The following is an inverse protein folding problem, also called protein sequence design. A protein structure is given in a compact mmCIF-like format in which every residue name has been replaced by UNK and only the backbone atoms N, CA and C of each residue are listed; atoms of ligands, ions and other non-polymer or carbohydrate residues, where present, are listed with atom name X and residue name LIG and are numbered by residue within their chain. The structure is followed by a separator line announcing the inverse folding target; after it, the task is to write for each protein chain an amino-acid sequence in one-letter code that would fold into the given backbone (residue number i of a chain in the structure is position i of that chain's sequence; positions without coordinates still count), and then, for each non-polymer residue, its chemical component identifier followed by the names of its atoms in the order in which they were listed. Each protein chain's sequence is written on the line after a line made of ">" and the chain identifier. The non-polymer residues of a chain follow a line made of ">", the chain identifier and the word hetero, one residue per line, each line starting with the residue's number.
data_IF_141002153447
#
_entry.id   IF_141002153447
#
_cell.length_a   1.000
_cell.length_b   1.000
_cell.length_c   1.000
_cell.angle_alpha   90.00
_cell.angle_beta   90.00
_cell.angle_gamma   90.00
#
_symmetry.space_group_name_H-M   'P 1'
#
loop_
_entity.id
_entity.type
_entity.pdbx_description
1 polymer ?
#
# COMPACT_ATOMS: atom_id res chain seq x y z
N UNK A 1 34.75 19.50 -36.74
CA UNK A 1 34.20 18.49 -36.12
C UNK A 1 33.38 19.13 -34.99
N UNK A 2 32.07 19.61 -34.58
CA UNK A 2 32.59 20.82 -33.72
C UNK A 2 31.97 20.27 -32.46
N UNK A 3 33.08 19.77 -31.37
CA UNK A 3 32.59 19.61 -29.47
C UNK A 3 31.64 20.72 -28.99
N UNK A 4 31.43 22.05 -29.94
CA UNK A 4 30.79 22.98 -29.31
C UNK A 4 29.30 22.62 -29.70
N UNK A 5 29.12 22.24 -30.79
CA UNK A 5 27.43 22.03 -30.86
C UNK A 5 26.56 20.88 -30.22
N UNK A 6 27.50 19.71 -29.37
CA UNK A 6 26.37 19.16 -28.99
C UNK A 6 26.48 19.61 -26.61
N UNK A 7 27.48 20.41 -26.94
CA UNK A 7 27.16 20.93 -25.34
C UNK A 7 26.20 22.43 -25.22
N UNK A 8 25.94 22.75 -26.74
CA UNK A 8 24.32 23.16 -26.55
C UNK A 8 23.14 22.69 -26.70
N UNK A 9 23.51 21.22 -27.30
CA UNK A 9 22.49 20.60 -27.10
C UNK A 9 21.60 20.48 -26.05
N UNK A 10 23.06 20.02 -25.22
CA UNK A 10 22.32 20.00 -23.87
C UNK A 10 21.94 21.11 -22.81
N UNK A 11 22.19 22.17 -23.17
CA UNK A 11 22.34 23.29 -22.15
C UNK A 11 21.22 24.11 -23.38
N UNK A 12 20.18 24.21 -23.96
CA UNK A 12 19.24 24.65 -25.34
C UNK A 12 18.33 24.92 -24.04
N UNK A 13 17.87 26.25 -24.05
CA UNK A 13 16.69 26.79 -23.14
C UNK A 13 15.44 25.79 -23.11
N UNK A 14 14.98 25.33 -24.34
CA UNK A 14 14.35 24.50 -24.18
C UNK A 14 13.93 23.15 -23.51
N UNK A 15 15.17 22.46 -23.07
CA UNK A 15 15.53 22.10 -21.67
C UNK A 15 14.92 22.46 -20.44
N UNK A 16 15.03 24.06 -20.28
CA UNK A 16 15.43 24.75 -19.30
C UNK A 16 13.88 24.97 -19.06
N UNK A 17 12.96 25.54 -20.38
CA UNK A 17 12.14 26.09 -20.10
C UNK A 17 10.94 24.97 -19.94
N UNK A 18 11.18 23.93 -20.99
CA UNK A 18 10.17 23.15 -20.59
C UNK A 18 9.86 22.50 -18.93
N UNK A 19 9.96 23.22 -18.00
CA UNK A 19 9.81 22.84 -16.90
C UNK A 19 9.21 24.80 -16.90
N UNK A 20 7.54 24.49 -16.48
CA UNK A 20 7.12 25.46 -15.66
C UNK A 20 7.35 25.09 -14.33
N UNK A 21 8.36 26.22 -13.17
CA UNK A 21 9.55 25.67 -12.45
C UNK A 21 8.54 25.85 -10.63
N UNK A 22 7.15 26.51 -11.23
CA UNK A 22 6.30 26.14 -10.03
C UNK A 22 5.49 24.75 -10.02
N UNK A 23 4.51 24.47 -11.16
CA UNK A 23 4.07 23.37 -11.18
C UNK A 23 4.97 21.96 -11.09
N UNK A 24 5.57 21.49 -11.58
CA UNK A 24 6.22 20.19 -11.96
C UNK A 24 7.17 19.95 -10.46
N UNK A 25 7.95 20.92 -10.24
CA UNK A 25 8.29 21.22 -9.02
C UNK A 25 7.80 20.13 -7.67
N UNK A 26 6.35 20.65 -7.90
CA UNK A 26 5.36 20.83 -6.43
C UNK A 26 4.81 19.19 -6.96
N UNK A 27 4.63 18.83 -7.92
CA UNK A 27 4.53 17.40 -8.43
C UNK A 27 5.35 16.57 -8.14
N UNK A 28 6.54 16.71 -8.44
CA UNK A 28 7.47 15.57 -8.10
C UNK A 28 7.55 15.73 -6.34
N UNK A 29 7.19 17.24 -6.14
CA UNK A 29 7.74 16.90 -4.38
C UNK A 29 6.54 15.96 -3.50
N UNK A 30 5.58 16.30 -3.91
CA UNK A 30 4.30 15.49 -3.63
C UNK A 30 4.67 14.12 -4.16
N UNK A 31 4.74 14.04 -5.47
CA UNK A 31 5.24 12.24 -5.67
C UNK A 31 6.43 11.66 -4.95
N UNK A 32 7.55 12.13 -4.66
CA UNK A 32 8.19 11.69 -3.07
C UNK A 32 7.57 11.87 -2.04
N UNK A 33 6.12 12.40 -1.77
CA UNK A 33 5.91 12.42 -0.33
C UNK A 33 5.08 10.95 -0.47
N UNK A 34 4.39 10.68 -1.48
CA UNK A 34 3.45 10.00 -1.35
C UNK A 34 4.34 8.31 -1.69
N UNK A 35 5.36 8.42 -2.54
CA UNK A 35 6.18 7.48 -2.50
C UNK A 35 6.74 6.63 -0.79
N UNK A 36 7.18 7.87 -0.51
CA UNK A 36 7.53 7.52 1.28
C UNK A 36 6.39 7.27 2.31
N UNK A 37 4.98 7.62 1.87
CA UNK A 37 4.19 7.35 2.41
C UNK A 37 3.50 5.70 2.13
N UNK A 38 3.09 5.55 1.04
CA UNK A 38 2.96 3.80 0.36
C UNK A 38 4.00 3.05 0.97
N UNK A 39 5.45 3.32 1.16
CA UNK A 39 7.03 2.52 1.63
C UNK A 39 6.51 2.37 3.38
N UNK A 40 6.17 3.58 3.90
CA UNK A 40 5.53 3.31 5.14
C UNK A 40 4.14 1.77 5.17
N UNK A 41 3.26 2.44 4.55
CA UNK A 41 1.90 1.79 4.97
C UNK A 41 2.47 0.03 4.41
N UNK A 42 3.01 -0.04 3.66
CA UNK A 42 3.45 -1.64 3.09
C UNK A 42 4.12 -2.63 3.91
N UNK A 43 5.14 -1.43 4.65
CA UNK A 43 6.13 -1.77 5.65
C UNK A 43 5.44 -1.97 6.93
N UNK A 44 4.68 -1.12 7.07
CA UNK A 44 4.12 -0.87 8.68
C UNK A 44 2.73 -2.91 8.31
N UNK A 45 2.03 -2.47 7.56
CA UNK A 45 1.13 -4.26 7.81
C UNK A 45 2.33 -5.39 7.85
N UNK A 46 3.41 -5.47 7.08
CA UNK A 46 3.96 -6.75 7.74
C UNK A 46 5.20 -6.23 9.29
N UNK A 47 5.72 -5.09 9.57
CA UNK A 47 5.73 -4.88 11.17
C UNK A 47 4.92 -5.31 11.59
N UNK A 48 3.80 -4.65 11.89
CA UNK A 48 2.42 -4.73 13.08
C UNK A 48 1.97 -5.83 13.10
N UNK A 49 1.84 -7.00 11.96
CA UNK A 49 1.14 -7.86 11.75
C UNK A 49 2.05 -9.36 11.63
N UNK A 50 2.98 -9.15 12.20
CA UNK A 50 4.70 -10.41 12.04
C UNK A 50 5.00 -10.24 13.47
N UNK A 51 4.33 -9.07 14.29
CA UNK A 51 4.58 -9.22 16.25
C UNK A 51 4.10 -10.60 16.42
N UNK A 52 5.08 -11.38 17.12
CA UNK A 52 4.17 -12.50 18.25
C UNK A 52 4.07 -11.77 19.18
N UNK A 53 2.93 -12.65 19.72
CA UNK A 53 2.07 -12.79 21.19
C UNK A 53 3.28 -12.59 22.40
N UNK A 54 4.28 -12.82 22.47
CA UNK A 54 5.46 -12.35 22.83
C UNK A 54 5.79 -11.07 23.17
N UNK A 55 6.24 -10.82 21.84
CA UNK A 55 6.38 -9.60 21.49
C UNK A 55 5.51 -8.34 22.23
N UNK A 56 4.20 -8.54 21.75
CA UNK A 56 3.04 -7.56 22.63
C UNK A 56 3.47 -7.09 24.10
N UNK A 57 3.25 -8.59 24.21
CA UNK A 57 3.53 -8.66 26.10
C UNK A 57 4.79 -8.12 26.31
N UNK A 58 5.76 -8.34 25.89
CA UNK A 58 7.12 -7.55 25.89
C UNK A 58 6.81 -6.03 25.68
N UNK A 59 6.15 -5.86 25.24
CA UNK A 59 5.84 -3.93 24.43
C UNK A 59 4.97 -3.29 25.46
N UNK A 60 3.87 -3.98 26.12
CA UNK A 60 3.02 -3.86 27.28
C UNK A 60 3.66 -3.63 28.53
N UNK A 61 4.99 -4.02 28.66
CA UNK A 61 5.89 -4.33 30.15
C UNK A 61 6.63 -2.48 30.21
N UNK A 62 6.82 -2.22 28.61
CA UNK A 62 7.82 -0.93 28.58
C UNK A 62 6.86 0.15 28.68
N UNK A 63 7.22 1.37 29.29
CA UNK A 63 6.85 2.49 29.69
C UNK A 63 6.71 3.69 28.68
N UNK A 64 7.73 2.81 27.90
CA UNK A 64 7.41 4.37 26.59
C UNK A 64 6.14 4.12 25.58
N UNK A 65 5.85 5.16 24.97
CA UNK A 65 4.75 5.81 24.44
C UNK A 65 4.63 5.36 23.19
N UNK A 66 5.58 5.22 22.31
CA UNK A 66 5.61 4.70 20.74
C UNK A 66 5.46 2.92 21.01
N UNK A 67 5.62 1.90 22.22
CA UNK A 67 5.56 0.91 21.95
C UNK A 67 3.94 0.60 22.49
N UNK A 68 3.44 1.32 23.63
CA UNK A 68 2.41 1.71 23.94
C UNK A 68 1.23 1.84 22.58
N UNK A 69 1.49 2.63 21.43
CA UNK A 69 0.91 3.26 20.09
C UNK A 69 0.49 1.74 19.89
N UNK A 70 1.82 1.03 19.21
CA UNK A 70 1.77 -0.02 18.58
C UNK A 70 0.45 -1.22 19.49
N UNK A 71 0.67 -1.17 20.49
CA UNK A 71 -0.30 -2.32 21.27
C UNK A 71 -1.88 -1.63 21.15
N UNK A 72 -1.80 -0.41 21.29
CA UNK A 72 -3.36 0.02 21.07
C UNK A 72 -3.90 0.07 19.78
N UNK A 73 -2.88 0.24 18.43
CA UNK A 73 -3.27 0.14 17.14
C UNK A 73 -3.71 -1.33 17.25
N UNK A 74 -3.07 -2.53 17.90
CA UNK A 74 -2.93 -3.58 17.67
C UNK A 74 -4.49 -4.54 18.17
N UNK A 75 -4.76 -3.57 19.19
CA UNK A 75 -6.35 -4.07 19.78
C UNK A 75 -7.43 -4.10 18.82
N UNK A 76 -7.26 -3.27 17.69
CA UNK A 76 -8.19 -3.96 16.85
C UNK A 76 -7.83 -4.08 15.58
N UNK A 77 -7.18 -5.57 15.21
CA UNK A 77 -6.15 -5.84 14.21
C UNK A 77 -6.94 -5.58 13.00
N UNK A 78 -8.47 -6.19 12.94
CA UNK A 78 -9.30 -5.93 11.40
C UNK A 78 -9.30 -4.96 10.89
N UNK A 79 -9.72 -3.63 11.89
CA UNK A 79 -9.76 -2.01 11.65
C UNK A 79 -8.59 -1.89 10.91
N UNK A 80 -7.92 -1.98 11.45
CA UNK A 80 -6.23 -1.55 11.83
C UNK A 80 -6.01 -1.73 10.04
N UNK A 81 -5.70 -3.21 9.71
CA UNK A 81 -5.00 -4.22 8.28
C UNK A 81 -6.55 -3.43 7.44
N UNK A 82 -7.56 -3.47 7.34
CA UNK A 82 -8.46 -2.49 6.95
C UNK A 82 -8.13 -1.30 6.10
N UNK A 83 -7.64 -0.63 7.38
CA UNK A 83 -7.20 1.02 6.70
C UNK A 83 -5.84 1.17 6.23
N UNK A 84 -5.11 0.52 6.21
CA UNK A 84 -4.09 0.10 5.73
C UNK A 84 -4.15 -0.24 4.28
N UNK A 85 -4.85 -1.22 4.27
CA UNK A 85 -5.26 -1.40 3.15
C UNK A 85 -5.46 -0.74 1.99
N UNK A 86 -6.88 0.13 2.66
CA UNK A 86 -7.53 0.70 1.63
C UNK A 86 -6.72 2.42 1.91
N UNK A 87 -5.65 2.92 1.97
CA UNK A 87 -4.61 3.73 2.69
C UNK A 87 -3.04 3.46 1.75
N UNK A 88 -3.24 2.17 1.45
CA UNK A 88 -2.15 1.81 0.34
C UNK A 88 -2.89 1.71 -0.68
N UNK A 89 -3.83 1.50 -1.01
CA UNK A 89 -4.86 1.45 -2.31
C UNK A 89 -4.91 2.80 -3.06
N UNK A 90 -5.63 3.74 -2.18
CA UNK A 90 -5.37 5.43 -2.38
C UNK A 90 -4.15 5.97 -2.67
N UNK A 91 -3.20 5.78 -2.43
CA UNK A 91 -2.31 6.32 -1.90
C UNK A 91 -0.92 5.48 -3.74
N UNK A 92 -1.79 4.31 -3.99
CA UNK A 92 -1.34 3.69 -5.44
C UNK A 92 -1.79 4.22 -6.37
N UNK A 93 -2.88 4.92 -6.08
CA UNK A 93 -3.98 5.17 -7.64
C UNK A 93 -3.05 6.75 -7.42
N UNK A 94 -2.88 7.38 -6.51
CA UNK A 94 -2.44 8.70 -6.34
C UNK A 94 -1.50 8.79 -7.15
N UNK A 95 -0.18 7.98 -6.77
CA UNK A 95 1.12 8.24 -7.12
C UNK A 95 1.11 7.90 -8.84
N UNK A 96 -0.01 6.61 -9.46
CA UNK A 96 -0.06 6.88 -10.66
C UNK A 96 -0.91 7.85 -11.54
N UNK A 97 -1.89 8.23 -11.09
CA UNK A 97 -2.03 9.51 -11.69
C UNK A 97 -1.31 10.72 -11.94
N UNK A 98 -0.26 10.66 -10.43
CA UNK A 98 0.62 11.92 -10.68
C UNK A 98 1.48 11.78 -11.68
N UNK A 99 2.45 10.76 -11.65
CA UNK A 99 3.62 9.94 -12.02
C UNK A 99 2.89 10.14 -13.38
N UNK A 100 1.43 9.93 -14.17
CA UNK A 100 1.80 9.95 -15.59
C UNK A 100 1.00 11.46 -15.84
N UNK A 101 0.80 12.56 -14.91
CA UNK A 101 1.00 13.88 -15.37
C UNK A 101 2.38 14.31 -15.17
N UNK A 102 3.52 13.80 -14.49
CA UNK A 102 4.69 14.34 -14.00
C UNK A 102 5.24 14.11 -15.67
N UNK A 103 5.21 12.60 -16.26
CA UNK A 103 5.71 11.70 -17.38
C UNK A 103 4.96 12.73 -18.53
N UNK A 104 3.85 13.18 -18.71
CA UNK A 104 3.65 14.09 -19.74
C UNK A 104 3.95 15.48 -20.17
N UNK A 105 4.10 15.99 -18.64
CA UNK A 105 4.81 17.25 -18.46
C UNK A 105 6.46 16.91 -19.39
N UNK A 106 6.86 15.96 -18.81
CA UNK A 106 8.48 16.19 -18.79
C UNK A 106 8.62 15.26 -20.64
N UNK A 107 7.71 14.93 -21.26
CA UNK A 107 8.18 14.08 -21.94
C UNK A 107 7.63 14.05 -23.30
N UNK A 108 8.14 14.99 -24.31
CA UNK A 108 7.08 15.19 -25.31
C UNK A 108 6.67 13.88 -25.97
N UNK A 109 6.25 13.29 -26.29
CA UNK A 109 6.24 11.74 -26.95
C UNK A 109 5.28 12.29 -28.07
N UNK A 110 4.88 13.65 -28.52
CA UNK A 110 4.44 13.78 -29.97
C UNK A 110 5.23 13.83 -31.22
N UNK A 111 6.60 14.28 -30.70
CA UNK A 111 7.77 14.47 -32.21
C UNK A 111 8.03 12.92 -32.40
N UNK A 112 7.43 12.17 -31.75
CA UNK A 112 8.09 10.41 -32.42
C UNK A 112 7.44 10.07 -32.80
N UNK A 113 5.53 10.26 -33.20
CA UNK A 113 4.70 9.76 -33.21
C UNK A 113 4.26 8.09 -32.87
N UNK A 114 4.92 7.63 -31.61
CA UNK A 114 5.51 6.13 -31.01
C UNK A 114 3.87 6.04 -29.81
N UNK A 115 3.08 6.55 -29.96
CA UNK A 115 1.81 6.34 -28.66
C UNK A 115 1.87 5.11 -28.05
N UNK A 116 2.18 3.94 -28.78
CA UNK A 116 2.22 2.89 -27.90
C UNK A 116 3.74 2.34 -27.14
N UNK A 117 4.64 3.16 -27.64
CA UNK A 117 5.92 3.07 -26.76
C UNK A 117 5.64 3.87 -25.44
N UNK A 118 5.36 5.30 -25.47
CA UNK A 118 5.10 5.87 -24.88
C UNK A 118 4.45 5.80 -23.49
N UNK A 119 2.93 4.28 -23.81
CA UNK A 119 2.18 3.96 -23.08
C UNK A 119 3.12 2.88 -22.37
N UNK A 120 3.70 1.78 -23.21
CA UNK A 120 4.53 0.77 -22.15
C UNK A 120 5.62 1.87 -21.05
N UNK A 121 6.22 2.09 -21.66
CA UNK A 121 7.32 2.92 -21.05
C UNK A 121 6.95 3.54 -19.54
N UNK A 122 5.37 4.24 -19.51
CA UNK A 122 4.53 4.97 -18.28
C UNK A 122 4.61 3.65 -17.55
N UNK A 123 3.52 2.46 -18.01
CA UNK A 123 3.39 1.14 -17.60
C UNK A 123 4.25 1.21 -16.38
N UNK A 124 5.49 0.47 -17.37
CA UNK A 124 6.77 -0.37 -16.37
C UNK A 124 7.48 0.80 -15.64
N UNK A 125 7.40 2.39 -16.04
CA UNK A 125 8.07 2.84 -15.28
C UNK A 125 7.12 3.01 -13.67
N UNK A 126 6.18 3.31 -13.78
CA UNK A 126 5.35 3.95 -12.93
C UNK A 126 5.17 2.25 -12.14
N UNK A 127 4.77 1.18 -12.68
CA UNK A 127 4.37 -0.11 -12.14
C UNK A 127 6.19 -0.43 -11.27
N UNK A 128 7.42 -0.41 -12.08
CA UNK A 128 8.59 -0.75 -11.11
C UNK A 128 8.51 0.49 -9.65
N UNK A 129 8.37 1.44 -10.05
CA UNK A 129 8.54 2.67 -8.89
C UNK A 129 7.66 1.75 -7.84
N UNK A 130 5.85 1.55 -7.89
CA UNK A 130 5.41 1.03 -6.77
C UNK A 130 5.79 -0.58 -6.46
N UNK A 131 6.24 -1.07 -7.34
CA UNK A 131 7.10 -2.43 -6.76
C UNK A 131 7.97 -2.43 -5.67
N UNK A 132 8.83 -1.34 -6.58
CA UNK A 132 9.99 -1.19 -5.28
C UNK A 132 9.63 -0.78 -4.04
N UNK A 133 9.59 0.14 -4.39
CA UNK A 133 9.06 1.48 -3.51
C UNK A 133 8.09 1.09 -2.21
N UNK A 134 6.59 0.53 -2.37
CA UNK A 134 5.52 0.27 -2.24
C UNK A 134 5.37 -0.83 -1.51
N UNK A 135 6.24 -2.01 -2.60
CA UNK A 135 5.83 -3.42 -2.48
C UNK A 135 7.43 -4.17 -1.51
N UNK A 136 8.51 -4.09 -1.90
CA UNK A 136 9.51 -5.43 -2.23
C UNK A 136 10.46 -4.76 -0.88
N UNK A 137 11.08 -3.37 -1.43
CA UNK A 137 11.63 -2.77 -0.10
C UNK A 137 11.22 -2.33 1.17
N UNK A 138 9.99 -1.87 0.81
CA UNK A 138 9.70 -1.66 2.45
C UNK A 138 8.99 -3.08 3.24
N UNK A 139 8.55 -4.56 3.00
CA UNK A 139 8.77 -5.79 3.36
C UNK A 139 9.46 -6.03 3.60
N UNK A 140 10.64 -6.21 3.06
CA UNK A 140 11.88 -6.67 3.26
C UNK A 140 12.38 -5.80 4.64
N UNK A 141 12.45 -4.37 4.83
CA UNK A 141 12.73 -3.83 5.92
C UNK A 141 12.08 -3.89 6.94
N UNK A 142 11.00 -3.96 6.95
CA UNK A 142 10.30 -4.55 8.02
C UNK A 142 10.57 -5.66 8.77
N UNK A 143 10.24 -6.57 7.58
CA UNK A 143 10.48 -8.36 7.67
C UNK A 143 12.02 -8.34 9.02
N UNK A 144 12.97 -7.94 8.79
CA UNK A 144 14.38 -7.25 9.29
C UNK A 144 14.40 -6.80 11.06
N UNK A 145 13.34 -6.27 11.14
CA UNK A 145 13.30 -5.38 12.35
C UNK A 145 11.88 -4.63 12.17
N UNK A 146 10.92 -5.37 12.32
CA UNK A 146 9.23 -5.56 13.02
C UNK A 146 9.22 -4.41 13.78
N UNK A 147 10.20 -4.48 15.35
CA UNK A 147 9.69 -3.99 16.09
C UNK A 147 10.07 -2.26 16.36
N UNK A 148 11.22 -2.55 15.40
CA UNK A 148 12.24 -1.20 15.29
C UNK A 148 11.23 -0.02 14.03
N UNK A 149 10.84 -1.08 13.44
CA UNK A 149 10.02 -0.32 11.93
C UNK A 149 8.23 0.42 12.33
N UNK A 150 7.89 -1.10 13.19
CA UNK A 150 6.43 -0.09 13.70
C UNK A 150 6.73 0.93 14.95
N UNK A 151 7.49 0.69 15.96
CA UNK A 151 7.92 1.97 16.72
C UNK A 151 8.27 3.16 15.81
N UNK A 152 9.07 3.17 14.37
CA UNK A 152 9.66 4.49 14.04
C UNK A 152 8.23 5.19 13.58
N UNK A 153 7.46 4.00 12.94
CA UNK A 153 6.55 4.78 11.74
C UNK A 153 4.88 4.66 12.45
N UNK A 154 5.11 4.20 13.88
CA UNK A 154 3.71 4.13 14.25
C UNK A 154 2.77 4.92 14.53
N UNK A 155 3.65 6.68 14.67
CA UNK A 155 2.68 7.72 14.54
C UNK A 155 1.75 7.86 13.39
N UNK A 156 2.51 7.94 12.01
CA UNK A 156 2.31 7.80 10.85
C UNK A 156 0.72 6.52 10.63
N UNK A 157 1.04 5.20 11.10
CA UNK A 157 0.10 4.75 10.75
C UNK A 157 -1.06 4.84 11.61
N UNK A 158 -1.34 5.66 12.74
CA UNK A 158 -1.83 5.88 13.62
C UNK A 158 -2.67 7.12 12.69
N UNK A 159 -2.33 8.05 12.63
CA UNK A 159 -2.84 8.59 11.42
C UNK A 159 -3.79 8.20 10.34
N UNK A 160 -2.98 7.60 9.81
CA UNK A 160 -3.72 6.65 8.68
C UNK A 160 -5.07 6.41 9.33
N UNK A 161 -4.62 5.30 10.07
CA UNK A 161 -5.45 4.38 10.79
C UNK A 161 -7.03 5.25 11.16
N UNK A 162 -6.78 6.62 12.15
CA UNK A 162 -7.31 7.66 12.48
C UNK A 162 -8.46 7.95 11.02
N UNK A 163 -7.75 8.77 9.77
CA UNK A 163 -8.24 9.41 8.86
C UNK A 163 -9.50 8.06 8.13
N UNK A 164 -8.67 6.94 8.24
CA UNK A 164 -9.20 6.02 7.29
C UNK A 164 -10.37 4.87 8.40
N UNK A 165 -10.66 5.58 9.40
CA UNK A 165 -11.25 4.44 10.20
C UNK A 165 -12.69 4.32 10.26
N UNK A 166 -13.39 5.73 9.77
CA UNK A 166 -14.71 5.09 9.55
C UNK A 166 -15.25 4.45 8.82
N UNK A 167 -14.09 4.69 7.37
CA UNK A 167 -14.40 3.98 5.74
C UNK A 167 -14.23 1.91 6.86
N UNK A 168 -12.98 1.77 7.57
CA UNK A 168 -12.40 0.49 7.53
C UNK A 168 -13.70 -0.06 8.76
N UNK A 169 -14.17 0.73 9.47
CA UNK A 169 -15.02 0.10 10.55
C UNK A 169 -16.13 0.10 10.04
N UNK A 170 -16.47 0.97 8.92
CA UNK A 170 -17.80 0.22 7.99
C UNK A 170 -17.55 -1.05 7.25
N UNK A 171 -16.40 -1.34 6.47
CA UNK A 171 -16.56 -2.49 5.18
C UNK A 171 -15.60 -3.96 7.02
N UNK A 172 -15.28 -3.50 7.85
CA UNK A 172 -15.12 -5.02 8.95
C UNK A 172 -16.48 -5.15 9.14
N UNK A 173 -17.19 -4.44 9.31
CA UNK A 173 -19.18 -4.56 9.65
C UNK A 173 -19.37 -5.29 8.64
N UNK A 174 -19.32 -5.07 7.29
CA UNK A 174 -20.13 -5.47 6.48
C UNK A 174 -19.42 -7.31 5.89
N UNK A 175 -18.04 -7.06 6.10
CA UNK A 175 -17.52 -8.51 6.30
C UNK A 175 -18.06 -9.31 7.34
N UNK A 176 -17.95 -9.05 8.41
CA UNK A 176 -18.34 -10.01 9.58
C UNK A 176 -19.94 -10.24 9.40
N UNK A 177 -21.26 -9.40 8.70
CA UNK A 177 -22.39 -9.62 8.55
C UNK A 177 -22.38 -10.95 7.31
N UNK A 178 -21.77 -10.41 5.98
CA UNK A 178 -21.26 -11.68 5.52
C UNK A 178 -20.68 -13.23 5.80
N UNK A 179 -19.96 -12.44 6.81
CA UNK A 179 -19.67 -14.07 7.22
C UNK A 179 -20.48 -14.56 7.93
N UNK A 180 -20.96 -14.21 9.09
CA UNK A 180 -22.54 -14.55 9.70
C UNK A 180 -23.39 -15.08 8.68
N UNK A 181 -23.48 -15.11 7.39
CA UNK A 181 -24.50 -15.25 6.14
C UNK A 181 -24.02 -16.43 6.10
N UNK A 182 -22.73 -16.27 5.56
CA UNK A 182 -21.83 -17.58 5.11
C UNK A 182 -21.69 -19.16 5.79
N UNK A 183 -21.15 -18.36 7.07
CA UNK A 183 -21.13 -19.65 8.09
C UNK A 183 -22.88 -20.39 8.52
N UNK A 184 -24.10 -19.29 8.71
CA UNK A 184 -25.11 -19.76 8.57
C UNK A 184 -25.98 -20.61 7.36
N UNK A 185 -24.98 -20.57 6.87
CA UNK A 185 -25.77 -21.55 4.88
C UNK A 185 -24.67 -22.39 5.18
N UNK A 186 -23.74 -22.52 5.30
CA UNK A 186 -22.93 -23.93 5.61
C UNK A 186 -23.65 -24.76 6.75
N UNK A 187 -23.57 -24.43 7.91
CA UNK A 187 -23.59 -25.34 8.85
C UNK A 187 -24.55 -25.67 8.48
N UNK A 188 -26.10 -25.79 8.24
CA UNK A 188 -27.05 -26.37 7.88
C UNK A 188 -27.10 -27.24 6.69
N UNK A 189 -26.39 -27.31 5.56
CA UNK A 189 -26.18 -27.87 4.72
C UNK A 189 -25.06 -29.35 4.85
N UNK A 190 -24.79 -28.78 5.10
CA UNK A 190 -23.14 -30.07 5.58
C UNK A 190 -23.96 -31.03 6.72
N UNK A 191 -24.63 -30.42 7.77
CA UNK A 191 -25.19 -31.20 8.90
C UNK A 191 -26.59 -32.50 8.30
N UNK A 192 -26.87 -31.78 7.03
CA UNK A 192 -28.42 -32.41 6.39
C UNK A 192 -27.70 -33.92 5.88
N UNK A 193 -26.37 -33.26 5.36
CA UNK A 193 -25.72 -34.43 4.36
C UNK A 193 -24.40 -35.62 4.47
N UNK A 194 -23.97 -34.72 6.09
CA UNK A 194 -23.63 -35.40 6.74
C UNK A 194 -24.18 -36.40 7.76
N UNK A 195 -25.76 -36.26 7.83
CA UNK A 195 -26.73 -37.05 8.61
C UNK A 195 -27.17 -38.30 7.27
N UNK A 196 -27.48 -37.72 5.87
CA UNK A 196 -27.73 -38.31 4.93
C UNK A 196 -26.56 -39.90 4.90
N UNK A 197 -25.41 -38.76 5.02
CA UNK A 197 -24.19 -40.30 4.42
C UNK A 197 -24.05 -41.05 5.64
N UNK A 198 -24.36 -40.49 7.12
CA UNK A 198 -24.62 -41.15 7.88
C UNK A 198 -25.12 -42.58 8.11
N UNK A 199 -26.76 -42.16 7.88
CA UNK A 199 -27.85 -43.29 7.73
C UNK A 199 -27.10 -43.94 6.55
N UNK A 200 -27.05 -43.34 5.26
CA UNK A 200 -26.93 -44.05 4.59
C UNK A 200 -25.58 -45.35 4.92
N UNK A 201 -24.50 -44.60 5.31
CA UNK A 201 -23.52 -46.09 5.91
C UNK A 201 -23.87 -46.88 7.03
N UNK A 202 -24.92 -46.55 7.74
CA UNK A 202 -25.79 -47.42 8.55
C UNK A 202 -26.67 -48.54 8.18
N UNK A 203 -27.55 -48.04 6.91
CA UNK A 203 -28.51 -48.89 6.35
C UNK A 203 -28.53 -49.72 5.36
N UNK A 204 -26.62 -49.87 4.80
CA UNK A 204 -26.06 -50.43 4.17
C UNK A 204 -25.28 -51.76 4.99
N UNK A 205 -25.29 -52.10 6.30
CA UNK A 205 -25.29 -52.85 7.18
C UNK A 205 -26.56 -53.75 7.10
#
# INVERSE_FOLDING_TARGET
>A
MDHHTVSQLLLSPSLLSAIQPQGTTVLVLILLLLLFLSFILSGSEVAFFSLTYKDINVLKSKQQPAYKRIVDLLEQPKTLLASLLIANSFINISIIIISNLLIDDLFNFEQFNAVWLEFVIKVVAVSFLLVLFGEVMPKVLATQNNIRFAKDFGVIVQSVSYVFAGLSKGLVKYSDIIERKLASKSGSAYSLEELDHAIDLTTNE
#
